data_IF_140669699446
#
_entry.id   IF_140669699446
#
_cell.length_a   1.000
_cell.length_b   1.000
_cell.length_c   1.000
_cell.angle_alpha   90.00
_cell.angle_beta   90.00
_cell.angle_gamma   90.00
#
_symmetry.space_group_name_H-M   'P 1'
#
loop_
_entity.id
_entity.type
_entity.pdbx_description
1 polymer ?
#
# COMPACT_ATOMS: atom_id res chain seq x y z
N UNK A 1 5.09 -10.59 -18.03
CA UNK A 1 5.26 -9.64 -16.88
C UNK A 1 4.11 -9.57 -16.88
N UNK A 2 3.80 -9.79 -15.47
CA UNK A 2 2.15 -9.99 -14.46
C UNK A 2 2.14 -8.86 -14.93
N UNK A 3 0.56 -8.34 -15.29
CA UNK A 3 -0.14 -7.13 -14.98
C UNK A 3 0.11 -6.34 -13.89
N UNK A 4 0.24 -5.15 -13.73
CA UNK A 4 -0.04 -4.34 -12.54
C UNK A 4 -1.16 -4.72 -11.32
N UNK A 5 -2.37 -5.30 -11.90
CA UNK A 5 -3.14 -5.55 -11.32
C UNK A 5 -2.94 -7.05 -10.18
N UNK A 6 -2.26 -8.17 -10.93
CA UNK A 6 -1.53 -9.14 -10.68
C UNK A 6 -0.41 -9.11 -9.39
N UNK A 7 0.03 -8.26 -10.03
CA UNK A 7 1.14 -7.40 -8.86
C UNK A 7 1.06 -7.02 -7.46
N UNK A 8 -0.31 -6.20 -7.47
CA UNK A 8 -0.97 -5.72 -6.23
C UNK A 8 -1.83 -6.73 -5.71
N UNK A 9 -2.15 -7.23 -5.94
CA UNK A 9 -3.15 -8.49 -5.43
C UNK A 9 -2.24 -9.58 -4.80
N UNK A 10 -0.69 -9.85 -5.28
CA UNK A 10 -0.07 -10.64 -4.40
C UNK A 10 0.91 -9.85 -3.33
N UNK A 11 0.94 -8.54 -3.59
CA UNK A 11 1.45 -8.05 -2.60
C UNK A 11 1.05 -7.57 -1.18
N UNK A 12 -0.86 -7.62 -1.76
CA UNK A 12 -1.54 -7.43 -0.97
C UNK A 12 -1.56 -8.59 0.32
N UNK A 13 -1.62 -9.71 -0.32
CA UNK A 13 -1.98 -10.77 0.17
C UNK A 13 -0.91 -11.06 0.76
N UNK A 14 0.40 -10.96 0.21
CA UNK A 14 1.73 -10.91 1.38
C UNK A 14 1.86 -9.97 2.60
N UNK A 15 1.42 -8.84 2.59
CA UNK A 15 1.25 -8.19 3.59
C UNK A 15 0.12 -8.94 4.70
N UNK A 16 -0.82 -9.02 4.24
CA UNK A 16 -1.86 -9.70 5.33
C UNK A 16 -1.42 -10.84 5.82
N UNK A 17 -0.23 -11.33 5.59
CA UNK A 17 0.26 -12.83 5.47
C UNK A 17 1.45 -12.25 6.98
N UNK A 18 2.28 -11.19 6.90
CA UNK A 18 2.46 -10.41 7.52
C UNK A 18 1.70 -9.76 8.93
N UNK A 19 0.51 -9.63 8.63
CA UNK A 19 0.25 -8.83 9.42
C UNK A 19 -0.50 -9.93 10.80
N UNK A 20 -0.94 -10.98 9.54
CA UNK A 20 -1.21 -12.27 10.78
C UNK A 20 0.13 -12.72 11.99
N UNK A 21 1.26 -12.81 11.13
CA UNK A 21 1.96 -13.13 12.12
C UNK A 21 2.67 -12.35 13.36
N UNK A 22 2.51 -11.07 12.64
CA UNK A 22 3.25 -9.70 14.03
C UNK A 22 1.33 -10.01 15.05
N UNK A 23 0.06 -10.49 14.95
CA UNK A 23 -0.82 -10.76 15.64
C UNK A 23 -0.73 -11.72 16.21
N UNK A 24 0.00 -12.86 15.86
CA UNK A 24 -0.02 -14.16 16.40
C UNK A 24 1.00 -14.16 17.98
N UNK A 25 1.73 -13.03 17.94
CA UNK A 25 2.68 -12.89 18.62
C UNK A 25 3.50 -14.14 19.00
N UNK A 26 3.74 -14.98 18.41
CA UNK A 26 5.03 -16.08 18.51
C UNK A 26 6.12 -15.88 17.88
N UNK A 27 6.30 -14.66 17.31
CA UNK A 27 7.37 -14.43 16.94
C UNK A 27 8.70 -14.12 17.53
N UNK A 28 10.24 -14.46 17.84
CA UNK A 28 10.76 -13.33 18.80
C UNK A 28 11.09 -12.14 18.15
N UNK A 29 11.84 -11.33 18.92
CA UNK A 29 12.02 -9.69 19.26
C UNK A 29 12.91 -9.48 17.33
N UNK A 30 13.69 -9.85 16.97
CA UNK A 30 14.53 -10.06 15.76
C UNK A 30 13.16 -10.43 14.44
N UNK A 31 12.44 -11.29 14.50
CA UNK A 31 11.25 -11.81 13.97
C UNK A 31 10.53 -10.48 13.68
N UNK A 32 10.05 -10.39 15.02
CA UNK A 32 8.81 -9.20 14.64
C UNK A 32 9.36 -7.66 14.02
N UNK A 33 10.58 -7.60 13.90
CA UNK A 33 11.23 -6.09 13.56
C UNK A 33 11.28 -6.92 11.95
N UNK A 34 11.77 -7.51 11.37
CA UNK A 34 11.90 -7.72 10.14
C UNK A 34 11.01 -7.87 9.90
N UNK A 35 9.23 -8.67 10.09
CA UNK A 35 7.88 -8.49 9.80
C UNK A 35 7.38 -6.96 9.80
N UNK A 36 7.74 -6.57 10.42
CA UNK A 36 7.75 -5.27 10.40
C UNK A 36 8.27 -4.28 9.15
N UNK A 37 9.33 -4.30 9.24
CA UNK A 37 10.08 -4.00 8.10
C UNK A 37 9.45 -4.01 6.76
N UNK A 38 9.63 -5.40 6.84
CA UNK A 38 9.04 -5.83 5.22
C UNK A 38 7.48 -5.38 5.16
N UNK A 39 6.69 -5.24 6.19
CA UNK A 39 5.07 -5.04 6.10
C UNK A 39 5.21 -3.38 5.62
N UNK A 40 6.11 -2.85 5.86
CA UNK A 40 6.44 -1.33 5.99
C UNK A 40 6.56 -0.70 4.99
N UNK A 41 7.72 -1.53 4.18
CA UNK A 41 7.84 -1.64 2.92
C UNK A 41 6.99 -2.13 1.41
N UNK A 42 6.29 -2.93 1.70
CA UNK A 42 4.74 -3.79 0.68
C UNK A 42 3.72 -2.47 1.36
N UNK A 43 3.39 -1.90 2.38
CA UNK A 43 2.26 -0.91 2.23
C UNK A 43 3.07 0.58 1.10
N UNK A 44 3.97 0.82 1.47
CA UNK A 44 4.93 1.70 0.81
C UNK A 44 4.26 1.85 -1.21
N UNK A 45 4.75 0.57 -1.18
CA UNK A 45 4.60 0.05 -2.37
C UNK A 45 3.23 -0.27 -2.75
N UNK A 46 1.94 -0.62 -1.95
CA UNK A 46 0.96 -1.03 -2.56
C UNK A 46 0.62 0.59 -2.86
N UNK A 47 0.75 1.77 -1.96
CA UNK A 47 0.09 3.24 -1.80
C UNK A 47 0.43 3.72 -3.21
N UNK A 48 2.21 3.39 -4.11
CA UNK A 48 2.45 3.84 -5.03
C UNK A 48 1.59 3.54 -6.30
N UNK A 49 1.29 2.00 -6.27
CA UNK A 49 0.53 1.86 -6.92
C UNK A 49 -0.73 2.48 -7.19
N UNK A 50 -1.14 2.31 -6.04
CA UNK A 50 -2.51 3.32 -6.43
C UNK A 50 -2.25 4.45 -6.40
N UNK A 51 -1.41 5.24 -6.12
CA UNK A 51 -1.19 6.92 -6.43
C UNK A 51 -1.03 6.88 -8.30
N UNK A 52 -0.09 5.94 -8.49
CA UNK A 52 -0.33 5.90 -10.20
C UNK A 52 -1.35 5.41 -11.40
N UNK A 53 -2.41 4.20 -10.26
CA UNK A 53 -3.77 4.53 -10.33
C UNK A 53 -4.67 5.81 -11.12
N UNK A 54 -4.93 6.37 -9.46
CA UNK A 54 -5.29 7.64 -9.41
C UNK A 54 -4.82 8.76 -10.49
N UNK A 55 -3.42 8.55 -10.66
CA UNK A 55 -3.16 9.50 -11.80
C UNK A 55 -3.32 9.09 -13.22
N UNK A 56 -3.43 7.79 -13.48
CA UNK A 56 -4.36 7.40 -14.53
C UNK A 56 -5.39 8.00 -15.37
N UNK A 57 -6.16 7.77 -13.89
CA UNK A 57 -7.86 8.22 -14.20
C UNK A 57 -7.97 9.70 -13.79
N UNK A 58 -7.39 10.70 -13.07
CA UNK A 58 -6.81 12.20 -13.07
C UNK A 58 -6.87 12.76 -14.76
N UNK A 59 -6.26 11.94 -15.35
CA UNK A 59 -5.47 12.46 -16.66
C UNK A 59 -6.92 12.47 -17.77
N UNK A 60 -7.39 10.94 -17.05
CA UNK A 60 -8.35 10.54 -18.30
C UNK A 60 -9.88 11.53 -18.35
N UNK A 61 -10.08 11.40 -16.92
CA UNK A 61 -11.11 12.93 -16.35
C UNK A 61 -11.24 14.33 -16.86
N UNK A 62 -9.62 14.31 -16.69
CA UNK A 62 -9.13 15.74 -17.16
C UNK A 62 -9.36 15.59 -19.30
N UNK A 63 -8.82 15.05 -19.22
CA UNK A 63 -8.67 14.66 -21.22
C UNK A 63 -10.92 14.49 -21.48
N UNK A 64 -11.20 14.19 -21.13
CA UNK A 64 -12.97 13.84 -21.16
C UNK A 64 -13.61 15.37 -21.06
N UNK A 65 -13.10 16.36 -20.60
CA UNK A 65 -13.42 17.49 -19.70
C UNK A 65 -14.17 17.54 -18.50
N UNK A 66 -14.39 16.47 -17.64
CA UNK A 66 -14.98 16.26 -16.81
C UNK A 66 -13.63 16.59 -15.18
N UNK A 67 -14.08 17.65 -14.31
CA UNK A 67 -12.78 18.02 -13.46
C UNK A 67 -13.47 17.37 -12.39
N UNK A 68 -13.11 16.49 -11.86
CA UNK A 68 -13.32 15.50 -10.21
C UNK A 68 -12.44 15.68 -9.43
N UNK A 69 -12.27 16.81 -8.36
CA UNK A 69 -11.07 16.45 -7.27
C UNK A 69 -11.35 15.83 -6.76
N UNK A 70 -10.33 14.94 -6.70
CA UNK A 70 -9.70 13.82 -5.48
C UNK A 70 -9.66 13.89 -4.93
N UNK A 71 -9.85 14.15 -3.49
CA UNK A 71 -9.26 14.85 -2.32
C UNK A 71 -7.80 14.03 -1.76
N UNK A 72 -6.89 14.38 -1.72
CA UNK A 72 -5.83 13.76 -0.95
C UNK A 72 -5.63 13.66 0.53
N UNK A 73 -6.38 12.25 0.54
CA UNK A 73 -6.46 11.90 2.46
C UNK A 73 -4.81 12.05 2.42
N UNK A 74 -4.47 13.23 3.08
CA UNK A 74 -2.95 12.90 3.74
C UNK A 74 -3.28 12.55 4.96
N UNK A 75 -2.60 11.35 4.98
CA UNK A 75 -2.40 10.40 5.82
C UNK A 75 -1.45 11.00 6.97
N UNK A 76 -1.72 11.35 8.02
CA UNK A 76 -1.84 11.78 9.26
C UNK A 76 -0.44 10.60 9.66
N UNK A 77 0.92 11.43 10.01
CA UNK A 77 2.05 10.06 9.94
C UNK A 77 1.46 10.03 11.59
N UNK A 78 1.11 8.37 11.63
CA UNK A 78 0.84 7.93 13.09
C UNK A 78 2.35 8.48 13.80
N UNK A 79 2.54 9.76 14.54
CA UNK A 79 3.19 9.63 15.20
C UNK A 79 3.60 8.52 16.07
N UNK A 80 4.23 7.65 16.37
CA UNK A 80 4.25 6.96 17.01
C UNK A 80 5.62 7.49 18.17
N UNK A 81 5.01 8.15 19.14
CA UNK A 81 5.83 8.49 20.69
C UNK A 81 5.63 7.69 21.46
#
# INVERSE_FOLDING_TARGET
MASNSESYEMKMEKLAQIVKKLEHGELSLEENLKSYEEGMNLYKELKIILEEKEGVIRKLLFDSGETEVFENVEEEEDDFS
#
